data_IF_058629464066
#
_entry.id   IF_058629464066
#
_cell.length_a   1.000
_cell.length_b   1.000
_cell.length_c   1.000
_cell.angle_alpha   90.00
_cell.angle_beta   90.00
_cell.angle_gamma   90.00
#
_symmetry.space_group_name_H-M   'P 1'
#
loop_
_entity.id
_entity.type
_entity.pdbx_description
1 polymer ?
#
# COMPACT_ATOMS: atom_id res chain seq x y z
N UNK A 1 -4.88 9.24 -19.62
CA UNK A 1 -3.84 8.15 -17.87
C UNK A 1 -2.79 8.30 -17.69
N UNK A 2 -2.05 9.27 -18.30
CA UNK A 2 -0.58 9.53 -18.14
C UNK A 2 -0.26 11.35 -17.51
N UNK A 3 -1.62 12.07 -17.56
CA UNK A 3 -1.76 13.49 -16.70
C UNK A 3 -1.36 13.08 -15.39
N UNK A 4 -1.73 12.20 -14.56
CA UNK A 4 -1.48 12.20 -13.02
C UNK A 4 -0.44 11.49 -12.91
N UNK A 5 0.24 11.22 -13.99
CA UNK A 5 1.77 10.43 -13.73
C UNK A 5 2.87 11.61 -13.26
N UNK A 6 2.31 12.57 -14.77
CA UNK A 6 3.30 13.71 -14.80
C UNK A 6 3.24 14.90 -13.96
N UNK A 7 1.92 15.12 -12.92
CA UNK A 7 1.76 16.49 -11.90
C UNK A 7 2.38 15.43 -10.47
N UNK A 8 2.47 14.16 -10.95
CA UNK A 8 2.86 14.03 -9.52
C UNK A 8 5.00 13.88 -9.80
N UNK A 9 5.42 14.14 -10.91
CA UNK A 9 6.94 14.03 -10.81
C UNK A 9 7.51 15.03 -11.53
N UNK A 10 6.93 16.09 -11.74
CA UNK A 10 7.27 17.31 -11.84
C UNK A 10 8.58 18.38 -11.45
N UNK A 11 8.90 17.44 -10.38
CA UNK A 11 10.62 17.84 -9.74
C UNK A 11 11.39 16.67 -9.79
N UNK A 12 11.40 15.99 -10.60
CA UNK A 12 12.23 14.09 -10.18
C UNK A 12 13.95 14.82 -11.05
N UNK A 13 14.16 16.13 -11.81
CA UNK A 13 14.90 16.31 -12.92
C UNK A 13 16.23 16.70 -11.69
N UNK A 14 15.98 16.95 -10.32
CA UNK A 14 16.99 17.20 -9.43
C UNK A 14 17.31 15.99 -8.79
N UNK A 15 16.58 15.16 -8.61
CA UNK A 15 16.63 14.10 -7.52
C UNK A 15 17.20 13.03 -7.87
N UNK A 16 17.87 12.00 -6.65
CA UNK A 16 19.04 10.97 -6.91
C UNK A 16 18.36 9.77 -6.09
N UNK A 17 18.69 8.53 -7.12
CA UNK A 17 17.98 7.28 -6.93
C UNK A 17 18.03 7.04 -4.84
N UNK A 18 18.84 7.15 -4.78
CA UNK A 18 19.30 7.00 -3.13
C UNK A 18 18.39 7.69 -2.35
N UNK A 19 18.21 8.83 -2.56
CA UNK A 19 17.53 9.80 -2.19
C UNK A 19 16.15 9.63 -1.93
N UNK A 20 15.66 9.34 -3.15
CA UNK A 20 14.02 8.42 -3.20
C UNK A 20 14.27 7.34 -2.21
N UNK A 21 15.08 6.17 -2.79
CA UNK A 21 15.31 4.76 -1.76
C UNK A 21 15.05 5.49 -0.12
N UNK A 22 16.19 6.52 0.54
CA UNK A 22 15.61 6.84 1.61
C UNK A 22 14.61 7.47 2.19
N UNK A 23 14.06 8.01 1.73
CA UNK A 23 12.73 8.47 1.65
C UNK A 23 11.69 7.59 1.44
N UNK A 24 11.83 6.67 0.70
CA UNK A 24 10.75 5.39 0.91
C UNK A 24 11.08 4.72 2.52
N UNK A 25 12.52 4.85 2.61
CA UNK A 25 12.50 3.79 3.80
C UNK A 25 12.24 4.62 5.13
N UNK A 26 11.95 5.86 4.89
CA UNK A 26 11.39 7.03 6.40
C UNK A 26 10.08 6.81 6.42
N UNK A 27 9.34 6.81 4.90
CA UNK A 27 8.28 6.44 5.06
C UNK A 27 7.20 5.04 5.31
N UNK A 28 8.25 3.85 5.51
CA UNK A 28 8.33 2.69 5.80
C UNK A 28 8.18 2.27 7.61
N UNK A 29 9.49 3.31 7.71
CA UNK A 29 9.83 3.22 9.15
C UNK A 29 8.28 3.83 9.91
N UNK A 30 7.94 5.07 9.22
CA UNK A 30 6.57 5.45 9.88
C UNK A 30 5.65 5.34 10.22
N UNK A 31 5.51 4.35 8.82
CA UNK A 31 4.55 3.15 8.25
C UNK A 31 4.57 1.97 9.38
N UNK A 32 5.34 1.53 9.79
CA UNK A 32 5.71 0.84 11.09
C UNK A 32 5.14 1.31 12.44
N UNK A 33 5.56 2.39 12.29
CA UNK A 33 4.86 3.27 14.24
C UNK A 33 3.58 3.05 14.21
N UNK A 34 3.03 3.66 12.98
CA UNK A 34 1.17 3.33 12.89
C UNK A 34 0.85 2.37 12.93
N UNK A 35 1.52 1.30 12.35
CA UNK A 35 0.90 -0.04 12.64
C UNK A 35 1.34 -0.54 14.06
N UNK A 36 2.34 -0.39 14.70
CA UNK A 36 2.54 -0.54 16.36
C UNK A 36 1.45 0.10 17.14
N UNK A 37 1.11 1.17 16.69
CA UNK A 37 0.20 2.01 17.38
C UNK A 37 -1.40 1.56 17.39
N UNK A 38 -1.41 1.49 16.06
CA UNK A 38 -2.76 0.43 15.83
C UNK A 38 -2.48 -0.72 16.24
N UNK A 39 -2.05 -1.72 16.30
CA UNK A 39 -2.01 -2.89 16.79
C UNK A 39 -2.34 -2.92 17.95
N UNK A 40 -1.25 -2.11 19.35
CA UNK A 40 -1.80 -1.80 20.46
C UNK A 40 -3.02 -1.17 20.97
N UNK A 41 -3.16 -0.18 20.52
CA UNK A 41 -5.03 0.01 20.49
C UNK A 41 -5.35 -1.15 20.25
N UNK A 42 -6.12 -2.28 19.52
CA UNK A 42 -6.98 -3.20 19.05
C UNK A 42 -6.86 -3.99 20.36
N UNK A 43 -5.32 -4.45 20.95
CA UNK A 43 -5.11 -5.00 21.52
C UNK A 43 -5.51 -4.84 23.25
N UNK A 44 -5.26 -3.38 23.47
CA UNK A 44 -5.56 -2.44 24.28
C UNK A 44 -7.23 -2.96 25.10
N UNK A 45 -8.10 -2.86 23.39
CA UNK A 45 -9.76 -2.98 23.36
C UNK A 45 -10.22 -4.17 23.62
N UNK A 46 -8.97 -5.19 23.56
CA UNK A 46 -9.53 -6.44 24.13
C UNK A 46 -9.36 -7.17 25.01
N UNK A 47 -8.64 -6.61 26.21
CA UNK A 47 -8.34 -6.95 27.43
C UNK A 47 -9.65 -6.72 28.53
N UNK A 48 -10.12 -5.13 28.12
CA UNK A 48 -11.49 -4.61 29.27
C UNK A 48 -12.39 -5.40 28.73
N UNK A 49 -12.76 -6.44 29.00
CA UNK A 49 -13.90 -7.14 28.82
C UNK A 49 -15.22 -6.73 29.89
N UNK A 50 -14.92 -5.97 30.97
CA UNK A 50 -16.00 -5.35 31.90
C UNK A 50 -16.37 -4.12 31.47
N UNK A 51 -17.80 -3.93 31.92
CA UNK A 51 -18.79 -2.89 31.70
C UNK A 51 -19.24 -2.65 29.87
N UNK A 52 -20.71 -2.32 30.05
CA UNK A 52 -21.45 -2.03 29.03
C UNK A 52 -21.70 -1.07 28.03
N UNK A 53 -20.37 -0.62 27.09
CA UNK A 53 -19.81 -0.21 26.33
C UNK A 53 -19.35 -0.51 24.88
N UNK A 54 -20.13 -1.81 24.56
CA UNK A 54 -19.54 -2.56 23.48
C UNK A 54 -19.86 -1.49 22.38
N UNK A 55 -20.74 -1.33 21.83
CA UNK A 55 -20.84 -0.37 20.73
C UNK A 55 -20.19 0.86 20.38
N UNK A 56 -19.53 1.44 21.25
CA UNK A 56 -18.64 2.64 21.29
C UNK A 56 -17.07 1.86 20.76
N UNK A 57 -16.62 0.72 20.76
CA UNK A 57 -15.44 0.10 20.81
C UNK A 57 -15.29 0.14 18.89
N UNK A 58 -15.93 -0.68 18.19
CA UNK A 58 -15.97 -0.65 16.81
C UNK A 58 -15.52 0.75 16.18
N UNK A 59 -16.06 1.39 16.64
CA UNK A 59 -16.72 2.95 16.49
C UNK A 59 -15.24 3.80 16.52
N UNK A 60 -14.56 3.89 17.77
CA UNK A 60 -13.82 3.94 18.45
C UNK A 60 -11.91 3.18 17.65
N UNK A 61 -12.57 2.43 16.98
CA UNK A 61 -11.19 1.85 15.98
C UNK A 61 -11.48 2.22 14.83
N UNK A 62 -12.33 2.28 14.52
CA UNK A 62 -12.51 2.65 12.80
C UNK A 62 -11.79 4.46 13.24
N UNK A 63 -12.37 5.04 14.50
CA UNK A 63 -12.01 6.61 14.14
C UNK A 63 -10.39 6.43 14.49
N UNK A 64 -9.61 5.53 14.71
CA UNK A 64 -8.67 5.71 15.15
C UNK A 64 -7.35 5.64 13.84
N UNK A 65 -6.54 7.17 13.90
CA UNK A 65 -5.65 7.98 13.67
C UNK A 65 -4.82 6.86 12.66
N UNK A 66 -4.09 6.17 13.55
CA UNK A 66 -3.45 5.18 12.88
C UNK A 66 -3.59 4.46 11.69
N UNK A 67 -4.93 3.73 12.01
CA UNK A 67 -5.89 3.40 10.92
C UNK A 67 -5.98 3.33 9.84
N UNK A 68 -5.73 4.85 9.13
CA UNK A 68 -5.99 5.88 8.31
C UNK A 68 -4.20 6.31 7.84
N UNK A 69 -3.55 6.50 8.68
CA UNK A 69 -2.29 6.88 8.41
C UNK A 69 -1.12 6.03 7.67
N UNK A 70 -1.51 4.60 8.54
CA UNK A 70 -0.98 3.65 8.12
C UNK A 70 -0.69 3.48 6.37
N UNK A 71 -2.13 3.28 5.74
CA UNK A 71 -2.05 3.54 4.28
C UNK A 71 -1.64 4.61 3.34
N UNK A 72 -1.53 5.62 3.96
CA UNK A 72 -0.88 6.82 3.58
C UNK A 72 0.45 7.16 3.31
N UNK A 73 1.11 6.15 4.54
CA UNK A 73 2.48 6.77 4.91
C UNK A 73 3.26 5.25 3.63
N UNK A 74 2.27 4.15 3.89
CA UNK A 74 2.72 2.85 2.63
C UNK A 74 2.98 3.50 1.42
N UNK A 75 1.47 4.29 1.09
CA UNK A 75 1.10 4.95 -0.22
C UNK A 75 2.66 6.13 -0.66
N UNK A 76 3.15 6.81 0.30
CA UNK A 76 4.25 7.69 0.33
C UNK A 76 5.51 7.31 -0.22
N UNK A 77 5.56 5.86 0.31
CA UNK A 77 6.59 5.29 0.45
C UNK A 77 6.51 4.45 -1.22
N UNK A 78 5.91 3.81 -1.74
CA UNK A 78 5.33 3.58 -2.81
C UNK A 78 6.10 4.47 -4.00
N UNK A 79 5.07 5.52 -3.53
CA UNK A 79 5.56 6.63 -4.65
C UNK A 79 7.01 7.42 -4.76
N UNK A 80 7.59 7.17 -3.49
CA UNK A 80 9.66 7.41 -3.73
C UNK A 80 9.76 6.35 -4.34
N UNK A 81 9.91 4.50 -4.27
CA UNK A 81 9.97 4.00 -4.82
C UNK A 81 10.06 3.87 -6.52
N UNK A 82 8.82 4.28 -6.53
CA UNK A 82 8.21 4.62 -8.43
C UNK A 82 8.96 5.97 -8.85
N UNK A 83 9.47 6.75 -8.03
CA UNK A 83 11.03 7.82 -8.39
C UNK A 83 11.61 7.49 -8.60
N UNK A 84 12.34 6.39 -7.78
CA UNK A 84 13.69 6.28 -8.20
C UNK A 84 13.44 5.03 -9.42
N UNK A 85 12.64 4.23 -9.68
CA UNK A 85 12.22 3.44 -10.58
C UNK A 85 12.57 3.84 -11.83
N UNK A 86 11.64 5.13 -12.07
CA UNK A 86 12.10 5.94 -13.20
C UNK A 86 13.27 6.98 -13.55
N UNK A 87 14.09 7.43 -12.35
CA UNK A 87 15.22 8.12 -12.22
C UNK A 87 16.43 6.53 -12.85
N UNK A 88 16.23 5.52 -12.41
CA UNK A 88 17.16 4.26 -13.14
C UNK A 88 16.70 4.18 -14.12
N UNK A 89 15.77 3.87 -14.68
CA UNK A 89 15.25 3.82 -16.15
C UNK A 89 15.69 4.94 -17.07
N UNK A 90 16.00 6.02 -16.99
CA UNK A 90 16.32 7.31 -17.98
C UNK A 90 17.30 7.18 -17.55
N UNK A 91 18.36 6.92 -16.67
CA UNK A 91 19.38 6.32 -17.08
C UNK A 91 19.84 4.83 -17.83
N UNK A 92 19.09 4.00 -18.22
CA UNK A 92 19.45 3.31 -18.83
C UNK A 92 19.80 2.05 -17.99
N UNK A 93 19.31 1.98 -16.83
CA UNK A 93 19.89 1.17 -15.38
C UNK A 93 18.42 -0.20 -15.18
N UNK A 94 17.96 -0.68 -16.48
CA UNK A 94 16.76 -1.69 -16.31
C UNK A 94 16.42 -2.52 -15.43
N UNK A 95 17.75 -3.00 -14.98
CA UNK A 95 17.31 -3.93 -13.56
C UNK A 95 16.96 -3.51 -12.55
N UNK A 96 18.03 -2.45 -12.28
CA UNK A 96 17.54 -1.58 -11.02
C UNK A 96 16.01 -1.22 -10.91
N UNK A 97 15.92 -0.68 -12.39
CA UNK A 97 14.40 0.04 -11.97
C UNK A 97 13.26 -0.95 -11.99
N UNK A 98 13.43 -2.58 -12.47
CA UNK A 98 12.67 -3.64 -12.33
C UNK A 98 12.47 -3.62 -10.30
N UNK A 99 14.06 -3.86 -9.96
CA UNK A 99 13.85 -3.89 -8.55
C UNK A 99 13.08 -3.04 -7.76
N UNK A 100 13.24 -1.95 -7.76
CA UNK A 100 12.51 -0.89 -7.48
C UNK A 100 11.05 -0.65 -7.51
N UNK A 101 10.45 -1.52 -8.72
CA UNK A 101 8.89 -1.75 -9.31
C UNK A 101 9.06 -3.05 -8.29
N UNK A 102 9.42 -4.00 -8.81
CA UNK A 102 9.17 -4.79 -7.76
C UNK A 102 9.02 -5.21 -6.13
N UNK A 103 9.87 -3.55 -5.56
CA UNK A 103 9.73 -3.50 -4.30
C UNK A 103 8.21 -2.46 -4.15
N UNK A 104 8.30 -1.41 -4.78
CA UNK A 104 6.65 -1.11 -5.04
C UNK A 104 5.68 -1.69 -4.72
N UNK A 105 5.90 -2.68 -5.73
CA UNK A 105 4.51 -4.17 -5.74
C UNK A 105 4.58 -4.75 -4.40
N UNK A 106 5.36 -5.25 -3.41
CA UNK A 106 5.41 -5.67 -2.66
C UNK A 106 5.16 -5.13 -1.24
N UNK A 107 5.53 -4.04 -1.44
CA UNK A 107 5.12 -2.74 -0.34
C UNK A 107 3.16 -2.78 -0.60
N UNK A 108 3.01 -2.87 -1.31
CA UNK A 108 1.44 -2.35 -1.85
C UNK A 108 0.26 -3.65 -1.42
N UNK A 109 1.16 -5.12 -1.54
CA UNK A 109 1.01 -6.00 -1.59
C UNK A 109 0.81 -6.60 0.41
N UNK A 110 1.90 -5.80 0.69
CA UNK A 110 2.19 -5.92 2.55
C UNK A 110 0.90 -5.12 3.04
N UNK A 111 0.74 -4.07 2.47
CA UNK A 111 -0.13 -3.14 2.78
C UNK A 111 -1.82 -3.55 2.82
N UNK A 112 -2.15 -4.16 1.64
CA UNK A 112 -3.40 -4.87 1.74
C UNK A 112 -3.60 -6.00 2.55
N UNK A 113 -2.61 -6.86 2.83
CA UNK A 113 -2.76 -7.55 3.51
C UNK A 113 -2.78 -7.78 5.09
N UNK A 114 -2.59 -6.49 5.23
CA UNK A 114 -2.27 -6.08 6.67
C UNK A 114 -3.53 -5.12 7.12
N UNK A 115 -4.04 -4.46 6.12
CA UNK A 115 -5.49 -3.92 6.06
C UNK A 115 -6.69 -5.30 5.87
N UNK A 116 -6.90 -6.30 5.35
CA UNK A 116 -7.26 -7.33 5.46
C UNK A 116 -7.24 -8.13 6.55
N UNK A 117 -6.54 -8.18 7.88
CA UNK A 117 -6.65 -8.37 8.39
C UNK A 117 -7.48 -7.71 10.13
N UNK A 118 -6.81 -5.86 9.48
CA UNK A 118 -7.65 -5.15 10.11
C UNK A 118 -8.84 -5.61 10.27
N UNK A 119 -9.36 -5.74 9.49
CA UNK A 119 -10.64 -5.49 8.27
C UNK A 119 -11.43 -7.05 8.84
N UNK A 120 -10.67 -8.03 9.07
CA UNK A 120 -11.37 -9.40 9.84
C UNK A 120 -11.22 -9.32 11.25
N UNK A 121 -10.50 -8.64 11.84
CA UNK A 121 -10.63 -8.52 13.47
C UNK A 121 -11.84 -7.74 13.76
N UNK A 122 -11.97 -6.65 12.81
CA UNK A 122 -13.07 -5.81 12.83
C UNK A 122 -14.84 -6.53 12.55
N UNK A 123 -14.16 -7.48 11.63
CA UNK A 123 -15.98 -7.37 11.18
C UNK A 123 -16.40 -8.84 12.46
N UNK A 124 -14.98 -10.32 12.61
CA UNK A 124 -15.39 -11.02 13.48
C UNK A 124 -15.59 -10.76 14.70
N UNK A 125 -15.65 -9.42 15.38
CA UNK A 125 -16.12 -8.66 16.58
C UNK A 125 -17.67 -8.61 16.52
N UNK A 126 -18.05 -8.28 15.42
CA UNK A 126 -19.52 -7.80 15.46
C UNK A 126 -20.32 -9.04 15.35
N UNK A 127 -19.78 -10.13 14.03
CA UNK A 127 -20.34 -11.65 14.22
C UNK A 127 -20.77 -12.07 15.57
N UNK A 128 -19.99 -12.13 16.98
CA UNK A 128 -20.56 -12.40 17.50
C UNK A 128 -21.44 -11.72 18.68
N UNK A 129 -21.79 -10.41 18.34
CA UNK A 129 -22.41 -10.10 18.90
C UNK A 129 -23.75 -9.88 18.28
N UNK A 130 -24.36 -9.86 17.05
CA UNK A 130 -25.52 -10.26 16.17
C UNK A 130 -25.75 -11.65 16.85
N UNK A 131 -25.66 -12.33 17.64
CA UNK A 131 -25.53 -13.05 18.01
C UNK A 131 -26.28 -13.25 19.54
N UNK A 132 -26.40 -11.88 20.03
CA UNK A 132 -25.97 -11.87 21.47
C UNK A 132 -27.25 -10.57 21.59
N UNK A 133 -27.32 -9.49 20.85
CA UNK A 133 -28.34 -8.15 20.83
C UNK A 133 -29.79 -8.38 19.79
N UNK A 134 -30.66 -9.18 19.57
CA UNK A 134 -31.96 -8.62 18.65
C UNK A 134 -32.24 -7.28 19.19
N UNK A 135 -31.50 -6.42 19.00
CA UNK A 135 -32.24 -4.74 19.30
C UNK A 135 -32.32 -4.03 18.23
N UNK A 136 -33.29 -2.93 18.33
CA UNK A 136 -33.90 -2.21 16.81
C UNK A 136 -33.04 -1.10 16.40
N UNK A 137 -32.00 -0.90 17.42
CA UNK A 137 -31.09 0.12 16.61
C UNK A 137 -29.66 -0.58 15.57
N UNK A 138 -30.03 -1.62 15.76
CA UNK A 138 -28.85 -2.39 14.67
C UNK A 138 -28.16 -2.07 13.72
N UNK A 139 -29.67 -1.13 12.75
CA UNK A 139 -29.41 -0.55 11.61
C UNK A 139 -29.08 0.49 11.53
N UNK A 140 -28.67 1.85 11.92
CA UNK A 140 -28.31 2.56 12.51
C UNK A 140 -26.20 2.53 12.08
N UNK A 141 -26.57 2.12 13.26
CA UNK A 141 -25.01 1.68 13.65
C UNK A 141 -24.60 0.73 12.14
N UNK A 142 -24.98 -0.07 11.47
CA UNK A 142 -24.90 -0.79 10.77
C UNK A 142 -24.23 0.35 9.60
N UNK A 143 -25.47 1.17 9.29
CA UNK A 143 -25.16 2.63 8.12
C UNK A 143 -23.80 3.18 8.38
N UNK A 144 -23.96 3.91 9.86
CA UNK A 144 -22.29 4.48 10.36
C UNK A 144 -21.34 3.61 9.97
N UNK A 145 -21.10 2.06 10.24
CA UNK A 145 -20.43 1.63 10.49
C UNK A 145 -19.57 1.14 8.72
N UNK A 146 -20.73 0.74 7.77
CA UNK A 146 -21.11 0.59 6.24
C UNK A 146 -20.46 1.86 5.97
N UNK A 147 -20.73 3.17 5.98
CA UNK A 147 -20.21 4.61 5.55
C UNK A 147 -18.57 4.74 6.10
N UNK A 148 -18.28 4.30 7.58
CA UNK A 148 -16.70 4.37 8.01
C UNK A 148 -16.49 3.53 7.87
N UNK A 149 -16.35 1.76 6.90
CA UNK A 149 -15.66 1.36 6.55
C UNK A 149 -15.30 1.52 4.88
N UNK A 150 -16.10 2.34 4.74
CA UNK A 150 -16.48 3.04 3.12
C UNK A 150 -14.91 3.35 2.80
N UNK A 151 -13.98 4.01 3.44
CA UNK A 151 -12.29 4.44 3.09
C UNK A 151 -11.63 3.46 3.10
N UNK A 152 -12.14 1.98 3.61
CA UNK A 152 -11.05 0.98 3.43
C UNK A 152 -11.09 0.24 1.84
N UNK A 153 -12.18 0.12 1.88
CA UNK A 153 -12.97 -0.11 0.11
C UNK A 153 -11.92 0.69 -0.81
N UNK A 154 -12.23 2.30 -0.60
CA UNK A 154 -11.30 3.18 -1.20
C UNK A 154 -9.87 2.85 -1.54
N UNK A 155 -9.31 2.46 -0.39
CA UNK A 155 -7.86 2.22 -0.69
C UNK A 155 -7.50 0.94 -0.92
N UNK A 156 -8.79 -0.31 -1.09
CA UNK A 156 -8.19 -1.64 -1.53
C UNK A 156 -8.32 -1.48 -2.85
N UNK A 157 -9.00 -0.16 -3.39
CA UNK A 157 -9.26 0.05 -5.29
C UNK A 157 -7.98 0.78 -5.63
N UNK A 158 -7.97 1.75 -4.16
CA UNK A 158 -6.36 2.31 -5.12
C UNK A 158 -5.00 1.55 -5.25
N UNK A 159 -5.10 1.31 -4.19
CA UNK A 159 -3.96 0.33 -3.90
C UNK A 159 -3.73 -0.86 -5.25
N UNK A 160 -4.73 -1.54 -5.75
CA UNK A 160 -4.74 -2.29 -6.69
C UNK A 160 -4.86 -1.69 -8.17
N UNK A 161 -5.22 -0.58 -8.30
CA UNK A 161 -4.95 0.16 -9.51
C UNK A 161 -3.41 0.40 -9.35
N UNK A 162 -3.12 0.91 -8.71
CA UNK A 162 -1.47 1.38 -8.05
C UNK A 162 -0.66 0.13 -8.95
N UNK A 163 -0.81 -1.33 -7.64
CA UNK A 163 -0.01 -2.71 -8.83
C UNK A 163 -0.42 -2.68 -9.56
N UNK A 164 -1.53 -2.51 -10.43
CA UNK A 164 -1.99 -3.03 -11.56
C UNK A 164 -0.53 -2.30 -12.69
N UNK A 165 -0.92 -1.19 -12.53
CA UNK A 165 0.27 0.22 -12.89
C UNK A 165 1.58 -0.60 -12.85
N UNK A 166 2.05 -0.72 -11.83
CA UNK A 166 2.99 -0.85 -11.42
C UNK A 166 3.73 -2.56 -12.13
N UNK A 167 2.72 -3.76 -12.09
CA UNK A 167 2.94 -4.58 -12.89
C UNK A 167 3.22 -4.33 -14.56
N UNK A 168 2.32 -3.76 -14.99
CA UNK A 168 2.52 -3.52 -16.38
C UNK A 168 3.71 -3.16 -17.00
N UNK A 169 4.43 -1.65 -15.97
CA UNK A 169 5.82 -1.26 -15.93
C UNK A 169 6.83 -2.08 -15.94
N UNK A 170 6.71 -3.18 -14.91
CA UNK A 170 7.85 -3.98 -14.71
C UNK A 170 7.98 -5.18 -15.46
N UNK A 171 6.67 -5.57 -16.55
CA UNK A 171 6.34 -6.34 -17.37
C UNK A 171 7.03 -5.97 -18.69
N UNK A 172 6.93 -4.39 -18.76
CA UNK A 172 7.78 -3.45 -20.31
C UNK A 172 9.24 -3.72 -20.02
N UNK A 173 9.69 -3.38 -18.71
CA UNK A 173 10.78 -3.14 -18.91
C UNK A 173 11.71 -4.53 -18.82
N UNK A 174 10.97 -5.82 -18.46
CA UNK A 174 11.46 -7.15 -18.33
C UNK A 174 11.62 -7.24 -19.84
N UNK A 175 10.62 -7.29 -20.66
CA UNK A 175 10.66 -6.99 -22.42
C UNK A 175 11.92 -7.01 -23.37
N UNK A 176 12.27 -5.45 -22.41
CA UNK A 176 13.02 -4.84 -22.56
C UNK A 176 14.72 -4.94 -22.79
N UNK A 177 14.94 -5.40 -21.50
CA UNK A 177 16.12 -6.17 -20.38
C UNK A 177 16.12 -7.39 -21.69
N UNK A 178 15.10 -8.21 -22.16
CA UNK A 178 15.32 -9.66 -23.03
C UNK A 178 15.81 -9.33 -24.41
N UNK A 179 15.30 -7.75 -25.00
CA UNK A 179 15.54 -7.64 -26.25
C UNK A 179 17.11 -7.30 -26.61
N UNK A 180 17.39 -6.19 -25.23
CA UNK A 180 18.93 -6.02 -25.15
C UNK A 180 20.07 -6.44 -25.49
N UNK A 181 19.00 -7.85 -24.44
CA UNK A 181 20.60 -9.00 -24.04
C UNK A 181 20.52 -9.85 -25.37
N UNK A 182 19.26 -10.02 -26.27
CA UNK A 182 19.12 -10.48 -27.72
C UNK A 182 20.02 -10.09 -28.56
N UNK A 183 19.89 -8.05 -28.57
CA UNK A 183 20.71 -7.69 -29.34
C UNK A 183 22.31 -7.72 -29.04
N UNK A 184 22.66 -7.57 -28.02
CA UNK A 184 24.14 -7.78 -27.54
C UNK A 184 24.69 -8.85 -27.80
N UNK A 185 24.18 -10.03 -27.95
CA UNK A 185 24.26 -11.73 -28.47
C UNK A 185 24.13 -11.68 -30.08
N UNK A 186 23.62 -11.00 -30.70
CA UNK A 186 23.65 -10.85 -32.15
C UNK A 186 24.95 -9.62 -32.75
N UNK A 187 25.23 -8.85 -31.74
CA UNK A 187 26.70 -8.01 -32.38
C UNK A 187 27.41 -8.98 -31.77
N UNK A 188 28.04 -9.77 -30.74
CA UNK A 188 29.07 -10.57 -30.43
C UNK A 188 29.41 -11.65 -31.29
N UNK A 189 27.67 -12.01 -31.93
CA UNK A 189 28.56 -13.11 -33.12
C UNK A 189 28.94 -12.76 -34.18
N UNK A 190 28.40 -11.01 -34.55
CA UNK A 190 29.32 -10.34 -36.10
C UNK A 190 30.48 -10.05 -35.97
N UNK A 191 30.71 -9.63 -34.73
CA UNK A 191 32.23 -9.41 -34.58
C UNK A 191 33.08 -10.51 -34.62
N UNK A 192 32.45 -11.66 -34.76
CA UNK A 192 33.71 -13.00 -34.40
C UNK A 192 33.72 -13.31 -35.67
N UNK A 193 33.40 -12.65 -36.96
CA UNK A 193 33.20 -12.57 -38.87
C UNK A 193 33.91 -11.66 -38.71
#
# INVERSE_FOLDING_TARGET
>A
MFILFLIFFGRLQDSNPSSEIFKAEECKFEASKCWKALVSAISSCSRDNSSSEVPNRSQMLLNLQPLHEYPVQMTRSVKHYLAAAYIFESKKEILRAIDMLTEAANQIQHCVRRMHRVEAKLTKRRNHRTEVENSPDTNELTIKVKRDASWMYLWYYVLMRIKAAVGFHTYRLRLQSIDNLREEDLKKKLDKY
#
